data_IF_655847909217
#
_entry.id   IF_655847909217
#
_cell.length_a   1.000
_cell.length_b   1.000
_cell.length_c   1.000
_cell.angle_alpha   90.00
_cell.angle_beta   90.00
_cell.angle_gamma   90.00
#
_symmetry.space_group_name_H-M   'P 1'
#
loop_
_entity.id
_entity.type
_entity.pdbx_description
1 polymer ?
#
# COMPACT_ATOMS: atom_id res chain seq x y z
N UNK A 1 -26.44 -7.24 -2.32
CA UNK A 1 -26.13 -6.05 -3.01
C UNK A 1 -25.62 -4.73 -2.92
N UNK A 2 -25.68 -4.54 -1.92
CA UNK A 2 -25.13 -3.41 -1.16
C UNK A 2 -23.53 -2.82 -0.98
N UNK A 3 -22.91 -4.44 -1.01
CA UNK A 3 -21.31 -4.21 -1.25
C UNK A 3 -21.23 -3.78 -2.24
N UNK A 4 -21.57 -4.46 -3.67
CA UNK A 4 -21.06 -4.01 -5.01
C UNK A 4 -21.37 -2.64 -5.35
N UNK A 5 -22.54 -1.86 -4.77
CA UNK A 5 -22.65 -0.45 -5.27
C UNK A 5 -21.82 0.26 -4.31
N UNK A 6 -21.33 -0.07 -3.18
CA UNK A 6 -20.34 0.59 -2.54
C UNK A 6 -19.01 0.70 -2.87
N UNK A 7 -18.56 -0.34 -3.42
CA UNK A 7 -17.36 -0.80 -4.41
C UNK A 7 -16.97 -0.01 -5.55
N UNK A 8 -18.39 0.23 -6.44
CA UNK A 8 -18.75 0.44 -7.16
C UNK A 8 -18.70 2.47 -7.12
N UNK A 9 -19.53 2.41 -5.79
CA UNK A 9 -18.59 3.93 -5.75
C UNK A 9 -17.84 4.60 -5.29
N UNK A 10 -17.10 3.90 -4.36
CA UNK A 10 -15.73 3.56 -3.93
C UNK A 10 -14.65 4.14 -5.07
N UNK A 11 -15.00 3.26 -5.79
CA UNK A 11 -14.16 3.92 -7.36
C UNK A 11 -14.34 4.55 -7.81
N UNK A 12 -15.51 4.80 -7.95
CA UNK A 12 -15.83 6.77 -8.95
C UNK A 12 -15.46 7.46 -8.08
N UNK A 13 -15.53 7.59 -7.11
CA UNK A 13 -14.95 8.75 -6.20
C UNK A 13 -13.29 8.83 -5.89
N UNK A 14 -12.80 7.25 -6.56
CA UNK A 14 -11.23 7.99 -6.26
C UNK A 14 -11.27 7.87 -8.00
N UNK A 15 -11.79 8.03 -9.10
CA UNK A 15 -12.24 8.53 -10.44
C UNK A 15 -10.53 7.15 -10.96
N UNK A 16 -11.41 6.22 -10.38
CA UNK A 16 -10.93 4.86 -11.14
C UNK A 16 -11.31 3.79 -11.57
N UNK A 17 -11.31 2.45 -12.61
CA UNK A 17 -11.40 1.80 -12.81
C UNK A 17 -11.43 0.38 -11.74
N UNK A 18 -12.48 0.06 -11.44
CA UNK A 18 -12.11 -1.47 -10.84
C UNK A 18 -11.12 -2.69 -10.56
N UNK A 19 -10.45 -2.62 -11.97
CA UNK A 19 -9.33 -3.19 -12.20
C UNK A 19 -8.22 -2.38 -11.87
N UNK A 20 -7.84 -1.50 -12.11
CA UNK A 20 -7.07 -0.26 -11.48
C UNK A 20 -6.66 0.00 -9.98
N UNK A 21 -8.19 0.35 -9.53
CA UNK A 21 -8.15 0.48 -7.76
C UNK A 21 -7.64 -0.84 -7.38
N UNK A 22 -8.41 -2.01 -7.93
CA UNK A 22 -7.61 -3.36 -7.33
C UNK A 22 -5.73 -3.90 -7.66
N UNK A 23 -5.28 -3.78 -8.76
CA UNK A 23 -4.00 -3.43 -9.04
C UNK A 23 -3.19 -3.14 -7.94
N UNK A 24 -3.40 -1.52 -7.22
CA UNK A 24 -3.26 -0.81 -6.99
C UNK A 24 -2.71 -1.47 -5.47
N UNK A 25 -4.21 -1.73 -5.12
CA UNK A 25 -4.05 -2.13 -3.52
C UNK A 25 -3.36 -3.40 -3.33
N UNK A 26 -3.04 -4.40 -4.31
CA UNK A 26 -2.49 -5.29 -4.36
C UNK A 26 -0.87 -5.13 -4.18
N UNK A 27 -0.60 -3.72 -5.44
CA UNK A 27 0.37 -3.28 -5.17
C UNK A 27 0.97 -2.75 -4.11
N UNK A 28 0.37 -2.50 -3.06
CA UNK A 28 0.25 -1.87 -1.33
C UNK A 28 0.57 -2.88 -0.56
N UNK A 29 -0.11 -3.86 -0.50
CA UNK A 29 -0.15 -5.13 -0.11
C UNK A 29 0.80 -5.97 0.21
N UNK A 30 1.57 -6.37 -1.19
CA UNK A 30 2.73 -6.83 -1.36
C UNK A 30 3.94 -6.22 -1.03
N UNK A 31 3.77 -4.87 -1.10
CA UNK A 31 5.10 -4.07 -0.42
C UNK A 31 5.26 -4.05 0.92
N UNK A 32 3.49 -3.91 2.04
CA UNK A 32 3.55 -4.23 3.22
C UNK A 32 3.83 -5.95 3.89
N UNK A 33 3.69 -6.45 2.91
CA UNK A 33 3.66 -7.90 3.42
C UNK A 33 5.50 -7.87 3.37
N UNK A 34 5.93 -7.64 1.88
CA UNK A 34 7.50 -7.70 2.00
C UNK A 34 8.10 -6.73 3.53
N UNK A 35 8.02 -5.34 3.69
CA UNK A 35 8.49 -4.56 4.43
C UNK A 35 8.56 -5.47 6.23
N UNK A 36 6.74 -6.31 6.49
CA UNK A 36 7.13 -6.99 7.13
C UNK A 36 7.87 -8.17 7.68
N UNK A 37 8.22 -9.07 6.70
CA UNK A 37 8.58 -9.83 6.46
C UNK A 37 10.34 -9.62 6.31
N UNK A 38 10.93 -8.78 6.59
CA UNK A 38 11.86 -7.97 6.62
C UNK A 38 12.23 -7.10 7.67
N UNK A 39 10.97 -6.90 8.37
CA UNK A 39 11.18 -6.33 9.48
C UNK A 39 11.08 -7.69 10.65
N UNK A 40 10.52 -8.46 10.69
CA UNK A 40 10.09 -9.43 11.06
C UNK A 40 11.73 -10.52 11.12
N UNK A 41 12.49 -10.82 10.33
CA UNK A 41 14.04 -11.24 9.64
C UNK A 41 14.72 -10.56 10.87
N UNK A 42 14.91 -9.15 10.35
CA UNK A 42 15.54 -8.28 10.83
C UNK A 42 15.43 -8.05 12.37
N UNK A 43 14.41 -8.57 12.86
CA UNK A 43 14.65 -8.46 14.37
C UNK A 43 14.85 -9.61 15.03
N UNK A 44 15.32 -10.80 14.58
CA UNK A 44 15.96 -12.29 14.69
C UNK A 44 17.17 -12.00 14.88
N UNK A 45 17.66 -11.45 13.20
CA UNK A 45 19.03 -11.35 13.32
C UNK A 45 19.00 -9.57 12.35
N UNK A 46 19.84 -9.00 13.64
CA UNK A 46 19.82 -7.46 12.95
C UNK A 46 20.15 -7.53 11.84
N UNK A 47 22.01 -8.19 11.70
CA UNK A 47 22.87 -7.73 10.40
C UNK A 47 22.09 -7.79 9.45
N UNK A 48 20.54 -8.94 8.99
CA UNK A 48 19.74 -8.61 7.47
C UNK A 48 18.78 -7.52 7.71
N UNK A 49 18.67 -7.18 6.58
CA UNK A 49 17.90 -6.31 6.44
C UNK A 49 17.62 -4.73 7.21
N UNK A 50 19.26 -4.64 7.80
CA UNK A 50 19.03 -2.85 8.63
C UNK A 50 18.44 -2.35 8.55
N UNK A 51 18.46 -1.47 6.89
CA UNK A 51 16.72 -0.13 6.23
C UNK A 51 16.18 -0.65 5.60
N UNK A 52 16.06 -2.09 5.47
CA UNK A 52 15.17 -3.06 4.42
C UNK A 52 13.98 -2.34 4.65
N UNK A 53 13.14 -2.56 5.38
CA UNK A 53 11.67 -2.26 5.76
C UNK A 53 11.48 -0.94 5.90
N UNK A 54 12.21 -0.28 6.56
CA UNK A 54 11.65 1.49 6.46
C UNK A 54 12.00 2.19 4.95
N UNK A 55 13.00 1.37 4.35
CA UNK A 55 13.04 2.02 2.45
C UNK A 55 12.12 1.47 1.97
N UNK A 56 11.16 0.25 2.26
CA UNK A 56 10.22 -0.28 1.59
C UNK A 56 8.79 0.93 1.86
N UNK A 57 8.71 0.97 3.38
CA UNK A 57 7.59 2.32 3.51
C UNK A 57 8.03 3.32 3.23
N UNK A 58 8.75 3.98 3.21
CA UNK A 58 9.30 5.50 2.04
C UNK A 58 9.15 5.37 1.02
N UNK A 59 9.39 4.33 0.06
CA UNK A 59 9.05 4.02 -1.27
C UNK A 59 7.52 4.12 -1.20
N UNK A 60 6.81 3.20 -0.74
CA UNK A 60 5.58 2.84 -0.96
C UNK A 60 4.78 4.24 -0.09
N UNK A 61 5.08 5.10 0.77
CA UNK A 61 4.67 6.65 0.89
C UNK A 61 4.42 7.60 -0.23
N UNK A 62 5.78 7.61 -0.81
CA UNK A 62 6.43 8.64 -2.21
C UNK A 62 5.23 7.77 -3.27
N UNK A 63 4.96 6.47 -3.44
CA UNK A 63 4.23 5.53 -4.29
C UNK A 63 2.54 6.75 -4.34
N UNK A 64 2.30 6.64 -2.95
CA UNK A 64 0.53 7.11 -2.70
C UNK A 64 1.03 8.67 -3.07
N UNK A 65 1.99 9.34 -2.72
CA UNK A 65 1.95 10.74 -2.69
C UNK A 65 2.09 10.92 -4.42
N UNK A 66 2.45 10.16 -5.68
CA UNK A 66 2.64 10.25 -6.79
C UNK A 66 1.16 9.99 -7.74
N UNK A 67 0.25 9.18 -6.88
CA UNK A 67 -0.65 8.70 -7.19
C UNK A 67 -1.89 9.48 -6.65
N UNK A 68 -1.26 10.76 -5.96
CA UNK A 68 -2.87 11.01 -4.95
C UNK A 68 -3.38 10.68 -4.28
N UNK A 69 -3.34 9.59 -3.57
CA UNK A 69 -3.94 8.70 -3.00
C UNK A 69 -3.57 8.95 -1.60
N UNK A 70 -3.11 10.03 -0.96
CA UNK A 70 -3.31 10.77 0.28
C UNK A 70 -4.04 11.63 0.60
N UNK A 71 -5.35 11.51 0.66
CA UNK A 71 -5.92 12.32 1.32
C UNK A 71 -5.54 12.86 3.15
N UNK A 72 -5.27 14.16 2.35
CA UNK A 72 -4.50 15.02 3.58
C UNK A 72 -5.77 15.81 4.15
N UNK A 73 -6.50 14.49 5.18
CA UNK A 73 -7.87 14.66 6.13
C UNK A 73 -7.01 15.03 7.21
N UNK A 74 -6.67 15.82 7.94
CA UNK A 74 -6.03 16.13 9.40
C UNK A 74 -7.29 17.49 9.66
#
# INVERSE_FOLDING_TARGET
MKIITKSLKHCNDANESYLKHMSVAIKISFNLLLASLMAFIHSLIPALFENGASKKIINLHNYLEEKNRINREN
#
